data_IF_222959599523
#
_entry.id   IF_222959599523
#
_cell.length_a   1.000
_cell.length_b   1.000
_cell.length_c   1.000
_cell.angle_alpha   90.00
_cell.angle_beta   90.00
_cell.angle_gamma   90.00
#
_symmetry.space_group_name_H-M   'P 1'
#
loop_
_entity.id
_entity.type
_entity.pdbx_description
1 polymer ?
#
# COMPACT_ATOMS: atom_id res chain seq x y z
N UNK A 1 12.02 26.29 36.11
CA UNK A 1 10.74 27.22 35.15
C UNK A 1 11.40 27.33 33.54
N UNK A 2 10.44 26.58 32.46
CA UNK A 2 10.93 26.34 31.05
C UNK A 2 9.96 27.22 30.74
N UNK A 3 9.80 28.38 29.58
CA UNK A 3 8.79 28.76 29.01
C UNK A 3 7.41 27.62 28.63
N UNK A 4 6.64 27.32 28.89
CA UNK A 4 5.43 26.85 27.77
C UNK A 4 5.41 27.73 26.54
N UNK A 5 5.82 26.87 25.14
CA UNK A 5 5.36 27.82 24.00
C UNK A 5 4.02 28.26 24.15
N UNK A 6 3.69 29.34 23.83
CA UNK A 6 2.19 30.13 24.70
C UNK A 6 0.70 29.55 23.47
N UNK A 7 1.32 28.78 22.50
CA UNK A 7 0.83 28.07 21.30
C UNK A 7 0.26 26.94 21.89
N UNK A 8 1.17 26.31 22.56
CA UNK A 8 0.94 25.01 23.31
C UNK A 8 -0.33 25.30 24.66
N UNK A 9 0.06 26.05 25.49
CA UNK A 9 -0.65 26.52 26.65
C UNK A 9 -2.05 26.89 25.67
N UNK A 10 -2.14 27.73 25.00
CA UNK A 10 -3.48 27.68 24.20
C UNK A 10 -4.54 26.78 23.74
N UNK A 11 -3.08 25.90 22.72
CA UNK A 11 -4.10 24.58 22.32
C UNK A 11 -4.80 23.89 23.89
N UNK A 12 -3.88 23.35 24.64
CA UNK A 12 -4.26 22.75 25.97
C UNK A 12 -5.22 23.36 26.82
N UNK A 13 -5.53 24.69 26.58
CA UNK A 13 -6.65 25.68 27.41
C UNK A 13 -7.73 25.18 26.59
N UNK A 14 -7.51 25.48 25.22
CA UNK A 14 -9.05 25.08 24.34
C UNK A 14 -9.55 23.38 24.35
N UNK A 15 -8.73 22.77 23.81
CA UNK A 15 -8.94 21.21 24.54
C UNK A 15 -9.72 20.97 25.62
N UNK A 16 -9.04 21.53 26.84
CA UNK A 16 -9.63 21.20 28.00
C UNK A 16 -11.00 21.97 28.13
N UNK A 17 -11.15 23.20 27.60
CA UNK A 17 -12.67 23.63 27.12
C UNK A 17 -13.80 22.88 26.95
N UNK A 18 -12.97 22.29 26.03
CA UNK A 18 -14.08 20.96 24.91
C UNK A 18 -14.63 19.98 25.90
N UNK A 19 -13.51 19.67 25.95
CA UNK A 19 -13.25 18.39 26.73
C UNK A 19 -14.61 18.99 28.61
N UNK A 20 -14.61 19.65 29.03
CA UNK A 20 -15.68 19.94 30.36
C UNK A 20 -16.82 20.21 29.58
N UNK A 21 -17.26 20.81 28.44
CA UNK A 21 -18.32 20.95 27.26
C UNK A 21 -19.34 19.41 27.43
N UNK A 22 -18.30 18.74 26.67
CA UNK A 22 -18.53 16.64 26.75
C UNK A 22 -18.65 16.70 28.24
N UNK A 23 -17.63 16.34 29.49
CA UNK A 23 -17.84 16.32 30.45
C UNK A 23 -19.66 16.27 31.34
N UNK A 24 -19.67 17.82 30.91
CA UNK A 24 -20.88 19.01 31.44
C UNK A 24 -22.19 17.99 30.71
N UNK A 25 -22.32 17.87 29.33
CA UNK A 25 -23.14 17.50 29.24
C UNK A 25 -23.50 15.53 29.22
N UNK A 26 -22.62 15.05 29.36
CA UNK A 26 -22.76 13.53 30.05
C UNK A 26 -23.38 13.60 31.24
N UNK A 27 -22.67 14.61 32.20
CA UNK A 27 -23.29 14.75 33.56
C UNK A 27 -25.01 14.64 33.57
N UNK A 28 -25.41 15.69 32.72
CA UNK A 28 -26.86 16.26 32.12
C UNK A 28 -27.47 14.68 31.58
N UNK A 29 -27.33 14.04 31.16
CA UNK A 29 -27.65 12.91 30.76
C UNK A 29 -27.81 11.62 31.92
N UNK A 30 -26.87 11.87 32.80
CA UNK A 30 -26.52 11.19 33.64
C UNK A 30 -26.25 11.95 34.72
N UNK A 31 -27.43 11.63 35.83
CA UNK A 31 -27.09 12.97 36.78
C UNK A 31 -26.52 12.49 37.56
N UNK A 32 -26.18 10.58 38.61
CA UNK A 32 -25.19 9.82 39.25
C UNK A 32 -23.75 10.26 39.24
N UNK A 33 -23.47 10.56 38.07
CA UNK A 33 -22.41 10.71 37.60
C UNK A 33 -21.18 11.70 38.60
N UNK A 34 -21.99 12.83 38.90
CA UNK A 34 -21.94 14.03 39.26
C UNK A 34 -21.07 14.00 40.97
N UNK A 35 -21.29 12.77 41.89
CA UNK A 35 -20.68 12.34 42.99
C UNK A 35 -19.35 12.31 43.06
N UNK A 36 -19.05 11.52 41.65
CA UNK A 36 -17.27 11.38 41.33
C UNK A 36 -16.72 11.91 40.70
N UNK A 37 -17.01 12.85 40.08
CA UNK A 37 -16.45 13.87 39.43
C UNK A 37 -16.13 14.90 40.71
N UNK A 38 -17.13 15.68 41.32
CA UNK A 38 -16.36 16.22 42.40
C UNK A 38 -15.55 15.72 43.68
N UNK A 39 -15.02 14.49 43.97
CA UNK A 39 -14.59 13.58 44.53
C UNK A 39 -12.95 13.78 43.42
N UNK A 40 -13.33 13.87 42.36
CA UNK A 40 -11.83 13.92 41.69
C UNK A 40 -11.01 15.51 41.25
N UNK A 41 -11.88 16.26 41.43
CA UNK A 41 -11.84 17.60 41.79
C UNK A 41 -11.17 18.01 43.14
N UNK A 42 -11.80 17.33 44.04
CA UNK A 42 -10.65 17.60 45.25
C UNK A 42 -9.66 17.03 45.28
N UNK A 43 -9.55 15.73 45.08
CA UNK A 43 -8.27 15.00 45.09
C UNK A 43 -6.96 14.84 44.28
N UNK A 44 -7.42 15.10 43.07
CA UNK A 44 -6.04 15.09 41.59
C UNK A 44 -6.95 16.37 40.37
N UNK A 45 -6.96 17.48 41.14
CA UNK A 45 -7.07 18.63 39.69
C UNK A 45 -6.07 18.31 38.79
N UNK A 46 -5.55 18.20 38.83
CA UNK A 46 -4.40 18.19 37.63
C UNK A 46 -4.61 16.57 36.16
N UNK A 47 -4.65 15.34 36.73
CA UNK A 47 -5.10 14.73 36.35
C UNK A 47 -6.49 15.02 35.49
N UNK A 48 -7.67 15.41 36.30
CA UNK A 48 -8.60 15.58 35.58
C UNK A 48 -8.65 16.61 34.35
N UNK A 49 -8.14 17.59 34.69
CA UNK A 49 -7.55 19.08 33.52
C UNK A 49 -7.15 17.52 32.45
N UNK A 50 -6.04 16.98 32.60
CA UNK A 50 -5.64 16.24 31.54
C UNK A 50 -6.12 15.00 30.82
N UNK A 51 -7.12 14.53 31.96
CA UNK A 51 -8.19 13.86 30.97
C UNK A 51 -9.20 14.29 30.43
N UNK A 52 -9.62 16.14 30.72
CA UNK A 52 -10.47 16.76 30.26
C UNK A 52 -9.57 16.95 28.41
N UNK A 53 -8.70 17.46 28.66
CA UNK A 53 -7.80 17.29 27.47
C UNK A 53 -7.73 16.50 26.10
N UNK A 54 -7.38 15.59 27.26
CA UNK A 54 -7.78 14.49 26.11
C UNK A 54 -9.08 13.87 25.40
N UNK A 55 -9.88 13.90 26.30
CA UNK A 55 -11.34 13.89 25.96
C UNK A 55 -11.57 15.11 24.86
N UNK A 56 -10.98 16.20 25.15
CA UNK A 56 -11.29 17.58 24.07
C UNK A 56 -10.78 17.08 23.05
N UNK A 57 -9.48 16.44 22.71
CA UNK A 57 -8.68 16.13 21.88
C UNK A 57 -9.66 15.26 20.98
N UNK A 58 -10.04 14.08 21.19
CA UNK A 58 -10.95 13.14 20.97
C UNK A 58 -12.22 13.54 20.63
N UNK A 59 -13.11 14.49 21.49
CA UNK A 59 -14.02 14.92 20.79
C UNK A 59 -13.92 15.90 19.30
N UNK A 60 -12.49 16.93 19.29
CA UNK A 60 -12.39 17.77 18.15
C UNK A 60 -11.70 16.90 16.99
N UNK A 61 -11.56 15.56 17.21
CA UNK A 61 -10.96 14.30 16.16
C UNK A 61 -12.48 13.78 15.73
N UNK A 62 -13.53 13.89 16.89
CA UNK A 62 -14.94 13.16 16.41
C UNK A 62 -15.39 13.74 16.00
N UNK A 63 -15.39 15.40 16.27
CA UNK A 63 -15.98 16.65 15.18
C UNK A 63 -15.33 16.97 14.12
N UNK A 64 -14.41 17.07 14.05
CA UNK A 64 -13.87 16.77 12.66
C UNK A 64 -14.18 15.97 11.54
N UNK A 65 -13.97 14.34 12.13
CA UNK A 65 -14.42 13.23 11.07
C UNK A 65 -16.19 13.20 11.26
N UNK A 66 -17.20 14.07 11.75
CA UNK A 66 -18.00 14.54 11.83
C UNK A 66 -18.52 15.51 10.85
N UNK A 67 -17.72 16.64 10.70
CA UNK A 67 -17.54 17.68 9.45
C UNK A 67 -17.52 17.16 8.36
N UNK A 68 -16.52 16.77 8.25
CA UNK A 68 -16.09 16.01 7.15
C UNK A 68 -16.51 14.45 6.60
N UNK A 69 -17.47 14.25 7.49
CA UNK A 69 -18.30 13.30 6.82
C UNK A 69 -20.12 14.11 6.25
N UNK A 70 -20.05 15.28 7.12
CA UNK A 70 -21.57 15.03 7.01
C UNK A 70 -21.79 16.92 6.62
N UNK A 71 -20.68 17.60 6.80
CA UNK A 71 -20.81 19.09 6.33
C UNK A 71 -19.98 19.28 5.20
N UNK A 72 -18.62 18.66 4.75
CA UNK A 72 -18.52 18.22 3.21
C UNK A 72 -18.75 17.81 2.59
N UNK A 73 -20.00 17.03 2.38
CA UNK A 73 -20.90 17.22 1.14
C UNK A 73 -21.13 18.46 0.22
N UNK A 74 -20.15 19.19 0.55
CA UNK A 74 -20.09 20.55 -0.09
C UNK A 74 -19.44 20.52 -1.03
N UNK A 75 -19.11 20.70 -2.04
CA UNK A 75 -18.57 21.39 -3.26
C UNK A 75 -17.30 21.13 -3.06
N UNK A 76 -16.80 20.17 -3.79
CA UNK A 76 -15.13 19.74 -4.33
C UNK A 76 -14.83 20.82 -5.53
N UNK A 77 -14.36 21.93 -4.58
CA UNK A 77 -13.48 22.94 -5.35
C UNK A 77 -12.28 22.14 -6.00
N UNK A 78 -12.17 21.04 -6.41
CA UNK A 78 -11.65 20.46 -7.89
C UNK A 78 -11.55 21.30 -8.83
N UNK A 79 -10.83 21.51 -9.31
CA UNK A 79 -10.72 22.21 -10.71
C UNK A 79 -11.72 21.53 -12.33
N UNK A 80 -11.50 20.36 -11.56
CA UNK A 80 -11.90 19.21 -12.55
C UNK A 80 -13.56 19.32 -13.01
N UNK A 81 -13.87 19.02 -14.22
CA UNK A 81 -15.00 18.66 -14.20
C UNK A 81 -15.85 17.63 -13.80
N UNK A 82 -16.86 17.43 -13.32
CA UNK A 82 -17.93 16.56 -12.66
C UNK A 82 -17.34 14.96 -13.52
N UNK A 83 -16.98 14.10 -13.11
CA UNK A 83 -16.93 12.76 -13.63
C UNK A 83 -18.34 12.08 -14.00
N UNK A 84 -18.54 11.70 -15.28
CA UNK A 84 -19.94 11.65 -15.77
C UNK A 84 -20.15 9.63 -15.70
N UNK A 85 -20.55 9.35 -14.52
CA UNK A 85 -20.84 7.46 -14.47
C UNK A 85 -21.73 7.55 -15.90
N UNK A 86 -21.33 5.70 -15.67
CA UNK A 86 -21.59 5.05 -16.57
C UNK A 86 -22.37 3.94 -15.94
N UNK A 87 -23.96 3.85 -16.57
CA UNK A 87 -24.67 2.93 -15.83
C UNK A 87 -23.43 1.01 -15.85
N UNK A 88 -23.12 0.87 -17.19
CA UNK A 88 -22.38 -0.04 -17.13
C UNK A 88 -20.77 -0.16 -17.22
N UNK A 89 -20.20 1.35 -16.54
CA UNK A 89 -19.19 1.72 -15.97
C UNK A 89 -18.27 0.61 -15.20
N UNK A 90 -17.05 -0.15 -15.32
CA UNK A 90 -16.33 -0.61 -14.94
C UNK A 90 -15.24 0.02 -13.72
N UNK A 91 -14.85 0.82 -14.01
CA UNK A 91 -14.56 2.47 -13.12
C UNK A 91 -15.07 2.48 -11.74
N UNK A 92 -14.81 1.76 -10.49
CA UNK A 92 -15.41 1.89 -9.35
C UNK A 92 -14.98 3.30 -8.53
N UNK A 93 -15.42 4.30 -8.18
CA UNK A 93 -15.38 5.05 -7.34
C UNK A 93 -14.73 4.60 -6.16
N UNK A 94 -13.81 5.45 -6.17
CA UNK A 94 -12.81 5.61 -4.41
C UNK A 94 -13.89 5.62 -3.25
N UNK A 95 -13.37 5.53 -1.55
CA UNK A 95 -12.55 4.14 -1.34
C UNK A 95 -13.10 3.24 -1.82
N UNK A 96 -11.90 1.49 -1.62
CA UNK A 96 -12.17 0.45 -1.87
C UNK A 96 -12.10 -0.27 -0.20
N UNK A 97 -13.33 -0.95 -0.14
CA UNK A 97 -13.52 -1.97 1.47
C UNK A 97 -12.68 -3.52 0.46
N UNK A 98 -11.49 -3.59 1.02
CA UNK A 98 -11.04 -5.54 0.48
C UNK A 98 -11.37 -6.42 1.44
N UNK A 99 -11.92 -6.84 1.55
CA UNK A 99 -12.13 -8.33 2.35
C UNK A 99 -11.97 -9.97 2.36
N UNK A 100 -11.39 -10.71 3.16
CA UNK A 100 -11.28 -12.11 2.93
C UNK A 100 -9.83 -12.04 2.70
N UNK A 101 -8.71 -11.26 2.79
CA UNK A 101 -7.02 -11.55 1.76
C UNK A 101 -6.81 -12.11 1.99
N UNK A 102 -6.22 -13.50 1.06
CA UNK A 102 -5.09 -13.95 1.18
C UNK A 102 -3.81 -14.11 0.62
N UNK A 103 -3.11 -13.72 1.35
CA UNK A 103 -1.67 -13.07 0.90
C UNK A 103 -0.70 -13.98 1.02
N UNK A 104 -0.28 -15.09 -0.34
CA UNK A 104 0.76 -15.36 -0.22
C UNK A 104 2.21 -14.48 -0.42
N UNK A 105 3.10 -14.43 0.51
CA UNK A 105 4.51 -13.49 -0.25
C UNK A 105 5.24 -14.52 -0.28
N UNK A 106 6.28 -13.86 -1.41
CA UNK A 106 7.57 -14.62 -1.77
C UNK A 106 8.72 -13.73 -2.18
N UNK A 107 9.62 -13.93 -1.05
CA UNK A 107 10.63 -12.58 -0.80
C UNK A 107 11.66 -13.49 -2.16
N UNK A 108 12.10 -12.34 -2.91
CA UNK A 108 13.05 -12.43 -4.42
C UNK A 108 13.84 -11.09 -3.86
N UNK A 109 15.81 -11.18 -4.39
CA UNK A 109 16.54 -10.51 -4.02
C UNK A 109 16.84 -10.38 -6.08
N UNK A 110 16.80 -8.50 -5.95
CA UNK A 110 16.97 -8.22 -7.01
C UNK A 110 18.17 -7.55 -6.83
N UNK A 111 18.76 -6.63 -7.99
CA UNK A 111 19.71 -5.64 -8.13
C UNK A 111 18.83 -4.02 -7.90
N UNK A 112 19.79 -3.12 -6.68
CA UNK A 112 19.74 -2.06 -6.05
C UNK A 112 19.79 -0.84 -6.85
N UNK A 113 20.47 -1.30 -8.27
CA UNK A 113 20.78 -0.33 -9.37
C UNK A 113 19.93 -0.57 -9.86
N UNK A 114 19.02 -1.34 -10.52
CA UNK A 114 17.95 -1.77 -11.19
C UNK A 114 16.55 -1.31 -10.45
N UNK A 115 16.57 -1.32 -9.27
CA UNK A 115 15.05 -0.95 -8.71
C UNK A 115 15.26 0.64 -8.78
N UNK A 116 16.69 1.18 -8.38
CA UNK A 116 17.12 2.53 -8.74
C UNK A 116 16.59 3.32 -10.67
N UNK A 117 16.64 2.26 -11.44
CA UNK A 117 16.77 2.35 -12.88
C UNK A 117 15.24 2.62 -12.70
N UNK A 118 14.37 1.50 -12.56
CA UNK A 118 12.71 1.42 -12.11
C UNK A 118 12.03 2.83 -11.31
N UNK A 119 12.87 3.36 -10.04
CA UNK A 119 12.24 4.52 -9.60
C UNK A 119 12.36 5.68 -10.61
N UNK A 120 13.90 6.00 -11.06
CA UNK A 120 13.65 6.91 -11.83
C UNK A 120 12.74 7.15 -13.39
N UNK A 121 12.42 5.86 -14.20
CA UNK A 121 11.65 5.65 -14.80
C UNK A 121 10.29 6.36 -14.76
N UNK A 122 9.67 5.75 -13.43
CA UNK A 122 8.28 5.24 -13.41
C UNK A 122 7.78 6.35 -11.88
N UNK A 123 8.83 7.21 -11.41
CA UNK A 123 8.67 7.70 -10.19
C UNK A 123 9.12 9.22 -10.29
N UNK A 124 10.82 9.31 -10.49
CA UNK A 124 11.65 10.22 -10.85
C UNK A 124 11.59 11.44 -11.69
N UNK A 125 11.58 10.84 -12.69
CA UNK A 125 11.65 11.34 -14.41
C UNK A 125 10.66 12.12 -14.14
N UNK A 126 9.11 11.85 -14.32
CA UNK A 126 7.58 12.44 -14.75
C UNK A 126 8.19 13.71 -13.66
N UNK A 127 8.30 13.55 -12.34
CA UNK A 127 8.22 14.52 -11.69
C UNK A 127 9.56 15.79 -11.59
N UNK A 128 10.50 15.52 -12.79
CA UNK A 128 11.28 16.59 -12.48
C UNK A 128 11.75 16.98 -11.85
N UNK A 129 12.24 15.89 -10.75
CA UNK A 129 13.07 15.73 -9.59
C UNK A 129 12.84 17.12 -8.41
N UNK A 130 11.41 17.11 -7.75
CA UNK A 130 10.42 17.64 -7.07
C UNK A 130 10.62 16.70 -6.03
N UNK A 131 10.05 15.43 -6.21
CA UNK A 131 10.01 14.47 -5.35
C UNK A 131 11.05 13.16 -5.62
N UNK A 132 12.31 12.75 -4.67
CA UNK A 132 13.07 11.57 -4.98
C UNK A 132 12.40 10.58 -4.06
N UNK A 133 12.60 9.26 -5.05
CA UNK A 133 11.88 8.47 -5.04
C UNK A 133 13.65 7.38 -4.38
N UNK A 134 13.97 6.26 -4.05
CA UNK A 134 15.37 5.55 -3.88
C UNK A 134 14.37 4.17 -3.29
N UNK A 135 15.05 3.21 -3.93
CA UNK A 135 14.42 1.75 -3.27
C UNK A 135 15.31 1.33 -2.05
N UNK A 136 14.61 0.93 -0.90
CA UNK A 136 14.98 1.02 0.02
C UNK A 136 15.87 -0.42 0.82
N UNK A 137 15.71 -1.13 -0.27
CA UNK A 137 16.27 -2.30 0.02
C UNK A 137 16.37 -2.90 -1.60
N UNK A 138 17.43 -4.22 -1.54
CA UNK A 138 17.20 -5.04 -2.78
C UNK A 138 16.31 -6.11 -3.16
N UNK A 139 15.10 -6.49 -1.50
CA UNK A 139 14.38 -7.53 -1.88
C UNK A 139 13.29 -6.91 -2.39
N UNK A 140 12.33 -7.88 -3.00
CA UNK A 140 11.07 -7.49 -3.35
C UNK A 140 10.32 -8.66 -2.75
N UNK A 141 8.78 -8.18 -2.34
CA UNK A 141 8.00 -9.14 -2.25
C UNK A 141 7.31 -9.40 -3.41
N UNK A 142 7.26 -10.66 -3.58
CA UNK A 142 6.23 -11.05 -4.68
C UNK A 142 4.99 -11.46 -4.06
N UNK A 143 3.73 -11.28 -4.26
CA UNK A 143 2.88 -11.82 -3.24
C UNK A 143 1.75 -12.61 -4.41
N UNK A 144 0.94 -13.47 -4.13
CA UNK A 144 -0.24 -14.26 -4.65
C UNK A 144 -1.37 -14.05 -3.74
N UNK A 145 -2.29 -13.50 -4.36
CA UNK A 145 -3.20 -12.75 -3.59
C UNK A 145 -5.02 -13.69 -3.89
N UNK A 146 -5.49 -14.01 -3.12
CA UNK A 146 -6.72 -14.49 -3.42
C UNK A 146 -7.87 -13.92 -2.51
N UNK A 147 -8.93 -12.66 -2.76
CA UNK A 147 -9.44 -11.57 -2.06
C UNK A 147 -11.00 -12.04 -2.68
N UNK A 148 -11.37 -12.66 -1.49
CA UNK A 148 -13.03 -12.93 -1.17
C UNK A 148 -14.33 -11.78 -2.18
N UNK A 149 -13.70 -10.27 -1.19
CA UNK A 149 -14.65 -9.33 -2.23
C UNK A 149 -13.95 -8.04 -1.95
N UNK A 150 -13.92 -7.62 -3.06
CA UNK A 150 -14.07 -5.96 -2.96
C UNK A 150 -15.29 -5.27 -3.59
N UNK A 151 -15.67 -3.88 -3.22
CA UNK A 151 -16.16 -3.28 -3.11
C UNK A 151 -16.45 -1.92 -3.13
N UNK A 152 -16.82 -0.86 -3.50
CA UNK A 152 -16.86 0.38 -3.14
C UNK A 152 -17.80 0.84 -1.83
N UNK A 153 -17.25 1.68 -1.51
CA UNK A 153 -17.85 2.33 -0.47
C UNK A 153 -18.75 3.36 -0.57
N UNK A 154 -18.66 3.61 -1.62
CA UNK A 154 -19.86 5.78 -1.66
C UNK A 154 -20.51 5.25 -2.68
N UNK A 155 -21.87 5.57 -2.90
CA UNK A 155 -22.68 5.54 -3.49
C UNK A 155 -22.18 6.24 -4.95
N UNK A 156 -22.48 6.31 -6.10
CA UNK A 156 -23.52 5.15 -6.88
C UNK A 156 -22.89 3.37 -6.71
N UNK A 157 -21.63 3.38 -5.95
CA UNK A 157 -21.00 2.22 -7.04
C UNK A 157 -20.91 1.41 -5.64
N UNK A 158 -21.42 1.78 -4.57
CA UNK A 158 -21.76 0.87 -3.48
C UNK A 158 -22.93 0.02 -3.66
N UNK A 159 -23.25 0.18 -4.45
CA UNK A 159 -25.01 -0.83 -5.36
C UNK A 159 -24.69 -1.31 -5.45
N UNK A 160 -23.01 -1.38 -6.46
CA UNK A 160 -23.05 -2.67 -7.67
C UNK A 160 -22.70 -4.15 -7.01
N UNK A 161 -22.17 -3.65 -5.87
CA UNK A 161 -21.89 -5.28 -5.09
C UNK A 161 -20.67 -5.09 -4.80
N UNK A 162 -19.94 -6.45 -4.86
CA UNK A 162 -18.42 -6.90 -4.85
C UNK A 162 -18.32 -7.74 -5.68
N UNK A 163 -16.85 -7.41 -5.95
CA UNK A 163 -16.11 -8.34 -6.97
C UNK A 163 -15.03 -9.28 -6.60
N UNK A 164 -14.77 -10.19 -7.12
CA UNK A 164 -14.01 -11.56 -6.35
C UNK A 164 -12.68 -11.17 -7.16
N UNK A 165 -11.43 -11.12 -6.74
CA UNK A 165 -10.34 -10.55 -6.96
C UNK A 165 -9.24 -11.73 -6.83
N UNK A 166 -8.52 -12.15 -7.72
CA UNK A 166 -6.91 -12.97 -7.64
C UNK A 166 -6.08 -11.98 -8.64
N UNK A 167 -4.86 -11.67 -8.00
CA UNK A 167 -3.53 -10.84 -8.50
C UNK A 167 -2.14 -11.67 -7.93
N UNK A 168 -1.89 -11.56 -8.36
CA UNK A 168 -0.18 -11.18 -8.28
C UNK A 168 1.12 -10.05 -8.17
N UNK A 169 1.67 -9.98 -7.71
CA UNK A 169 2.31 -8.31 -7.44
C UNK A 169 4.02 -8.52 -6.83
N UNK A 170 4.47 -7.46 -7.70
CA UNK A 170 5.65 -7.43 -7.70
C UNK A 170 5.85 -6.01 -6.19
N UNK A 171 6.16 -5.92 -4.63
CA UNK A 171 6.42 -5.02 -4.22
C UNK A 171 7.82 -4.57 -3.60
N UNK A 172 7.73 -2.95 -4.18
CA UNK A 172 9.04 -2.80 -4.02
C UNK A 172 8.63 -1.68 -2.88
N UNK A 173 9.47 -1.62 -1.94
CA UNK A 173 9.78 -0.78 -0.98
C UNK A 173 10.87 0.30 -1.20
N UNK A 174 10.24 1.92 -0.64
CA UNK A 174 10.87 2.91 -1.93
C UNK A 174 11.26 3.90 -0.30
N UNK A 175 12.08 4.50 -0.17
CA UNK A 175 12.23 5.99 0.42
C UNK A 175 12.17 7.07 -0.07
N UNK A 176 10.84 8.03 0.22
CA UNK A 176 10.27 8.96 -0.20
C UNK A 176 11.40 10.50 0.63
N UNK A 177 12.03 11.27 -0.17
CA UNK A 177 12.38 12.32 0.34
C UNK A 177 12.82 13.57 -1.23
N UNK A 178 13.53 14.39 -0.39
CA UNK A 178 13.92 16.12 -1.59
C UNK A 178 15.17 16.20 -1.00
N UNK A 179 15.83 16.93 -2.37
CA UNK A 179 17.32 17.09 -2.25
C UNK A 179 17.04 18.02 -2.08
N UNK A 180 18.10 18.54 -1.10
CA UNK A 180 18.77 20.25 -0.65
C UNK A 180 20.04 20.13 -0.49
N UNK A 181 20.57 20.67 -1.64
CA UNK A 181 21.87 20.80 -1.96
C UNK A 181 22.18 19.52 -2.25
N UNK A 182 23.56 19.14 -2.21
CA UNK A 182 23.95 17.69 -2.13
C UNK A 182 23.35 16.54 -1.28
N UNK A 183 22.57 16.92 -0.38
CA UNK A 183 21.97 15.89 0.68
C UNK A 183 20.34 15.48 -0.12
N UNK A 184 20.27 14.36 0.26
CA UNK A 184 19.64 13.48 0.16
C UNK A 184 18.66 13.50 1.43
N UNK A 185 17.52 14.24 1.36
CA UNK A 185 16.85 13.96 3.70
C UNK A 185 15.45 13.56 2.49
N UNK A 186 15.46 12.29 3.26
CA UNK A 186 14.17 11.74 3.68
C UNK A 186 13.46 11.87 4.85
N UNK A 187 11.74 11.53 3.89
CA UNK A 187 10.69 12.24 4.53
C UNK A 187 9.86 10.82 4.93
N UNK A 188 9.92 10.05 4.16
CA UNK A 188 8.66 8.98 4.62
C UNK A 188 9.34 7.90 3.59
N UNK A 189 8.48 6.24 3.60
CA UNK A 189 8.71 5.38 3.21
C UNK A 189 7.32 5.28 2.27
N UNK A 190 7.21 4.57 0.98
CA UNK A 190 6.10 4.00 -0.01
C UNK A 190 6.50 3.07 -0.55
N UNK A 191 5.28 2.08 -0.93
CA UNK A 191 5.58 0.65 -1.55
C UNK A 191 5.26 1.54 -3.14
N UNK A 192 6.21 1.13 -4.32
CA UNK A 192 5.93 1.00 -5.20
C UNK A 192 5.69 -0.10 -6.08
N UNK A 193 4.33 -0.84 -6.84
CA UNK A 193 4.07 -1.96 -7.62
C UNK A 193 4.54 -1.59 -8.86
N UNK A 194 5.85 -2.07 -9.36
CA UNK A 194 6.37 -2.06 -10.88
C UNK A 194 5.47 -3.04 -11.55
N UNK A 195 4.91 -4.21 -11.32
CA UNK A 195 4.41 -5.33 -11.80
C UNK A 195 2.68 -5.90 -11.28
N UNK A 196 2.02 -5.98 -11.62
CA UNK A 196 0.55 -5.79 -11.25
C UNK A 196 -0.49 -6.91 -12.39
N UNK A 197 -0.83 -8.24 -11.68
CA UNK A 197 -1.69 -8.54 -12.81
C UNK A 197 -2.73 -8.74 -12.14
N UNK A 198 -3.98 -9.16 -12.66
CA UNK A 198 -5.53 -9.29 -11.94
C UNK A 198 -6.32 -10.31 -12.68
N UNK A 199 -7.01 -10.64 -12.30
CA UNK A 199 -8.04 -11.82 -12.86
C UNK A 199 -9.48 -11.36 -13.41
N UNK A 200 -9.69 -10.07 -13.29
CA UNK A 200 -11.13 -9.23 -13.83
C UNK A 200 -11.11 -7.42 -14.28
N UNK A 201 -11.87 -7.31 -15.18
CA UNK A 201 -12.34 -6.11 -15.46
C UNK A 201 -12.34 -5.04 -14.01
N UNK A 202 -13.05 -4.89 -13.96
CA UNK A 202 -13.37 -3.54 -13.01
C UNK A 202 -12.44 -3.52 -12.15
N UNK A 203 -11.51 -4.75 -11.55
CA UNK A 203 -10.28 -4.37 -10.82
C UNK A 203 -9.14 -3.81 -11.66
N UNK A 204 -9.10 -4.56 -12.85
CA UNK A 204 -8.41 -4.06 -13.78
C UNK A 204 -8.28 -2.02 -13.97
N UNK A 205 -9.61 -1.99 -14.21
CA UNK A 205 -9.92 -0.65 -14.83
C UNK A 205 -9.93 0.60 -13.28
N UNK A 206 -10.25 -0.11 -12.71
CA UNK A 206 -10.70 1.00 -11.53
C UNK A 206 -9.09 1.27 -11.39
N UNK A 207 -8.29 0.24 -10.85
CA UNK A 207 -6.95 0.01 -10.50
C UNK A 207 -6.25 1.24 -11.46
N UNK A 208 -6.34 1.45 -12.87
CA UNK A 208 -5.91 2.29 -13.77
C UNK A 208 -5.74 3.48 -13.80
N UNK A 209 -7.14 3.70 -13.65
CA UNK A 209 -7.98 4.71 -14.04
C UNK A 209 -8.47 5.92 -13.04
N UNK A 210 -7.98 5.08 -11.75
CA UNK A 210 -8.33 5.92 -10.25
C UNK A 210 -7.18 5.89 -9.85
N UNK A 211 -6.49 5.19 -9.31
CA UNK A 211 -5.16 5.07 -8.78
C UNK A 211 -3.81 5.55 -9.76
N UNK A 212 -3.92 4.76 -11.20
CA UNK A 212 -2.93 4.87 -11.63
C UNK A 212 -1.82 3.44 -11.56
N UNK A 213 -2.16 2.31 -10.88
CA UNK A 213 -1.79 0.80 -11.08
C UNK A 213 -1.80 0.44 -12.20
N UNK A 214 -0.32 -0.22 -12.62
CA UNK A 214 -0.03 -0.90 -13.81
C UNK A 214 -0.72 -1.85 -14.06
N UNK A 215 -1.94 -2.34 -13.71
CA UNK A 215 -2.49 -3.06 -13.86
C UNK A 215 -2.76 -4.26 -15.13
N UNK A 216 -2.17 -5.54 -15.51
CA UNK A 216 -2.58 -6.16 -16.53
C UNK A 216 -3.76 -7.46 -16.19
N UNK A 217 -4.56 -8.32 -16.98
CA UNK A 217 -5.30 -8.89 -17.21
C UNK A 217 -4.12 -10.60 -17.15
N UNK A 218 -4.93 -11.27 -15.95
CA UNK A 218 -4.01 -12.93 -16.05
C UNK A 218 -4.66 -13.71 -15.36
N UNK A 219 -4.74 -14.80 -15.54
CA UNK A 219 -5.09 -16.23 -15.24
C UNK A 219 -4.39 -16.83 -14.17
N UNK A 220 -5.13 -16.97 -12.84
CA UNK A 220 -4.26 -17.73 -12.04
C UNK A 220 -4.16 -19.28 -11.44
N UNK A 221 -3.48 -19.73 -11.04
CA UNK A 221 -3.71 -20.68 -9.48
C UNK A 221 -2.73 -20.33 -8.21
N UNK A 222 -3.77 -20.30 -7.55
CA UNK A 222 -3.51 -20.36 -6.45
C UNK A 222 -4.33 -20.88 -5.14
N UNK A 223 -3.72 -21.55 -4.58
CA UNK A 223 -4.16 -22.72 -3.54
C UNK A 223 -4.93 -21.74 -2.50
N UNK A 224 -5.83 -22.01 -2.27
CA UNK A 224 -6.78 -22.10 -0.49
C UNK A 224 -6.18 -22.30 0.36
N UNK A 225 -6.56 -21.41 1.61
CA UNK A 225 -5.74 -22.01 2.79
C UNK A 225 -5.91 -23.10 3.76
N UNK A 226 -6.72 -23.90 2.87
CA UNK A 226 -6.47 -25.29 3.74
C UNK A 226 -5.54 -26.18 2.55
N UNK A 227 -4.97 -25.67 1.85
CA UNK A 227 -4.19 -26.62 0.77
C UNK A 227 -3.28 -26.45 1.35
N UNK A 228 -2.15 -27.36 0.80
CA UNK A 228 -0.73 -27.08 0.60
C UNK A 228 -0.05 -26.31 -0.59
N UNK A 229 0.55 -24.94 -0.34
CA UNK A 229 0.91 -24.01 -1.37
C UNK A 229 2.18 -24.94 -1.88
N UNK A 230 1.79 -25.59 -3.10
CA UNK A 230 2.70 -26.46 -3.83
C UNK A 230 3.05 -25.15 -5.10
N UNK A 231 2.00 -24.31 -5.47
CA UNK A 231 2.43 -24.21 -6.79
C UNK A 231 1.62 -22.99 -6.88
N UNK A 232 1.73 -21.82 -7.55
CA UNK A 232 0.97 -20.69 -7.88
C UNK A 232 1.56 -20.31 -9.24
N UNK A 233 0.50 -19.94 -10.36
CA UNK A 233 0.79 -19.27 -11.67
C UNK A 233 0.11 -17.95 -12.07
N UNK A 234 0.94 -17.59 -12.94
CA UNK A 234 0.59 -16.83 -13.59
C UNK A 234 0.52 -16.48 -15.15
N UNK A 235 -0.49 -16.82 -15.49
CA UNK A 235 -0.85 -16.89 -17.37
C UNK A 235 -1.17 -15.41 -18.15
N UNK A 236 -0.80 -14.58 -18.68
CA UNK A 236 -0.97 -13.78 -19.57
C UNK A 236 -0.72 -13.26 -20.35
N UNK A 237 -1.56 -12.26 -21.26
CA UNK A 237 -1.11 -11.88 -22.61
C UNK A 237 0.61 -11.23 -22.84
N UNK A 238 1.25 -11.95 -23.77
CA UNK A 238 2.16 -11.64 -24.45
C UNK A 238 2.85 -11.94 -25.68
N UNK A 239 3.73 -10.87 -25.43
CA UNK A 239 4.33 -10.94 -26.70
C UNK A 239 6.06 -11.40 -26.59
N UNK A 240 6.29 -12.74 -27.25
CA UNK A 240 7.71 -13.49 -27.07
C UNK A 240 8.82 -12.83 -27.79
N UNK A 241 8.41 -12.24 -28.48
CA UNK A 241 9.22 -10.73 -29.13
C UNK A 241 8.10 -9.79 -30.23
N UNK A 242 9.48 -8.72 -30.24
CA UNK A 242 8.33 -7.41 -30.90
C UNK A 242 9.07 -7.21 -32.32
N UNK A 243 7.59 -7.65 -32.66
CA UNK A 243 8.09 -7.19 -34.30
C UNK A 243 6.64 -6.70 -34.87
N UNK A 244 6.79 -6.17 -36.63
CA UNK A 244 5.42 -6.04 -37.02
C UNK A 244 4.64 -6.97 -37.36
N UNK A 245 4.98 -8.01 -37.32
CA UNK A 245 4.01 -9.41 -37.29
C UNK A 245 4.16 -10.31 -36.54
N UNK A 246 4.21 -10.13 -35.03
CA UNK A 246 4.33 -10.72 -33.88
C UNK A 246 2.70 -10.62 -33.52
N UNK A 247 2.41 -11.77 -33.26
CA UNK A 247 0.64 -11.94 -32.59
C UNK A 247 1.53 -12.14 -30.93
N UNK A 248 0.47 -11.75 -30.16
CA UNK A 248 0.48 -11.77 -28.95
C UNK A 248 -0.59 -13.25 -28.22
N UNK A 249 0.07 -13.90 -27.54
CA UNK A 249 -0.55 -15.23 -27.02
C UNK A 249 -0.93 -15.10 -25.53
N UNK A 250 -1.57 -15.85 -24.76
CA UNK A 250 -1.63 -16.07 -23.50
C UNK A 250 -0.94 -16.96 -23.11
N UNK A 251 0.23 -17.11 -22.10
CA UNK A 251 1.04 -18.35 -22.23
C UNK A 251 1.73 -17.66 -20.07
N UNK A 252 2.11 -18.68 -20.07
CA UNK A 252 2.81 -18.81 -18.15
C UNK A 252 3.77 -18.01 -18.29
N UNK A 253 3.84 -16.30 -17.68
CA UNK A 253 4.71 -15.95 -16.78
C UNK A 253 5.68 -16.33 -15.74
N UNK A 254 4.58 -16.42 -14.70
CA UNK A 254 4.99 -16.55 -13.65
C UNK A 254 4.97 -18.32 -13.11
N UNK A 255 5.45 -18.44 -12.22
CA UNK A 255 5.25 -19.79 -11.15
C UNK A 255 6.43 -19.97 -10.43
N UNK A 256 5.01 -20.13 -8.85
CA UNK A 256 6.19 -20.59 -7.74
C UNK A 256 5.74 -21.98 -7.08
N UNK A 257 7.07 -22.88 -7.10
CA UNK A 257 6.56 -24.02 -6.86
C UNK A 257 7.49 -24.09 -5.73
N UNK A 258 7.35 -25.01 -4.54
CA UNK A 258 7.88 -25.70 -3.69
C UNK A 258 9.13 -26.60 -3.77
N UNK A 259 9.60 -26.41 -3.59
CA UNK A 259 10.93 -27.14 -4.06
C UNK A 259 11.84 -28.55 -3.33
N UNK A 260 11.59 -28.21 -1.72
CA UNK A 260 12.18 -29.10 -0.34
C UNK A 260 11.30 -29.50 -0.14
N UNK A 261 10.75 -30.74 0.08
CA UNK A 261 9.57 -31.27 0.95
C UNK A 261 10.37 -32.20 2.08
N UNK A 262 11.44 -32.07 2.88
CA UNK A 262 12.73 -32.61 3.79
C UNK A 262 12.09 -31.88 5.03
N UNK A 263 11.91 -32.40 6.10
CA UNK A 263 11.65 -32.15 7.40
C UNK A 263 11.39 -31.07 7.60
N UNK A 264 9.62 -30.70 7.80
CA UNK A 264 8.97 -30.15 8.49
C UNK A 264 9.82 -28.78 9.54
N UNK A 265 10.45 -28.00 8.98
CA UNK A 265 10.54 -26.95 9.87
C UNK A 265 9.72 -26.15 10.32
N UNK A 266 9.64 -26.09 11.64
CA UNK A 266 9.02 -25.90 12.88
C UNK A 266 7.69 -25.12 11.80
N UNK A 267 6.44 -25.19 11.72
CA UNK A 267 5.70 -23.96 11.32
C UNK A 267 5.28 -22.96 12.22
N UNK A 268 5.89 -21.60 11.55
CA UNK A 268 5.87 -20.73 12.98
C UNK A 268 4.42 -19.79 11.77
N UNK A 269 3.30 -19.86 12.94
CA UNK A 269 2.09 -19.05 13.14
C UNK A 269 2.36 -17.71 13.56
N UNK A 270 1.56 -16.97 13.33
CA UNK A 270 1.09 -15.30 14.02
C UNK A 270 -0.46 -15.37 14.36
N UNK A 271 -0.47 -15.00 15.46
CA UNK A 271 -1.99 -14.56 16.24
C UNK A 271 -2.48 -13.04 15.50
N UNK A 272 -1.14 -11.77 15.48
CA UNK A 272 -1.62 -10.64 15.41
C UNK A 272 -0.50 -10.26 14.18
N UNK A 273 -1.04 -9.28 13.56
CA UNK A 273 0.20 -8.32 12.70
C UNK A 273 1.34 -8.36 12.98
N UNK A 274 0.94 -7.87 14.07
CA UNK A 274 2.57 -7.22 15.30
C UNK A 274 3.79 -8.10 15.13
N UNK A 275 3.25 -9.06 15.22
CA UNK A 275 4.05 -10.64 15.11
C UNK A 275 4.68 -10.65 13.81
N UNK A 276 3.87 -11.37 12.92
CA UNK A 276 4.05 -11.25 11.82
C UNK A 276 4.82 -10.26 10.82
N UNK A 277 4.58 -8.88 11.06
CA UNK A 277 5.79 -8.12 10.67
C UNK A 277 6.54 -7.87 11.08
N UNK A 278 7.22 -8.10 12.83
CA UNK A 278 8.12 -8.25 13.19
C UNK A 278 9.15 -9.64 12.53
N UNK A 279 8.65 -10.95 12.22
CA UNK A 279 9.26 -11.94 12.26
C UNK A 279 9.50 -11.98 10.76
N UNK A 280 8.92 -10.94 9.62
CA UNK A 280 9.24 -10.69 8.37
C UNK A 280 10.53 -9.71 8.28
N UNK A 281 10.65 -8.25 8.80
CA UNK A 281 11.26 -7.52 8.94
C UNK A 281 13.11 -8.20 9.58
N UNK A 282 12.46 -8.93 10.65
CA UNK A 282 14.02 -9.79 11.30
C UNK A 282 14.79 -10.56 10.32
N UNK A 283 13.75 -11.37 9.41
CA UNK A 283 14.45 -12.45 8.24
C UNK A 283 15.08 -11.65 7.22
N UNK A 284 14.43 -10.01 6.97
CA UNK A 284 14.93 -9.41 5.70
C UNK A 284 15.89 -7.90 6.45
N UNK A 285 16.12 -7.74 7.48
CA UNK A 285 17.00 -6.80 7.95
C UNK A 285 17.75 -7.73 9.04
N UNK A 286 19.55 -7.29 9.61
CA UNK A 286 19.62 -7.42 10.19
C UNK A 286 19.34 -6.15 11.20
N UNK A 287 19.29 -6.65 12.86
CA UNK A 287 18.69 -5.49 13.54
C UNK A 287 17.33 -4.99 13.18
N UNK A 288 16.59 -5.55 12.25
CA UNK A 288 15.38 -4.52 11.47
C UNK A 288 15.18 -3.31 11.11
N UNK A 289 16.81 -2.87 11.19
CA UNK A 289 17.25 -1.12 10.70
C UNK A 289 17.31 -1.71 8.88
N UNK A 290 16.73 -0.20 8.49
CA UNK A 290 16.90 -0.01 7.12
C UNK A 290 18.41 1.21 7.31
N UNK A 291 18.97 0.85 6.45
CA UNK A 291 20.49 2.19 6.27
C UNK A 291 19.35 3.20 5.21
N UNK A 292 19.25 3.88 5.80
CA UNK A 292 18.72 5.03 4.82
C UNK A 292 19.23 5.78 3.70
N UNK A 293 19.26 5.44 2.40
CA UNK A 293 20.44 5.67 1.57
C UNK A 293 20.01 7.56 1.71
N UNK A 294 21.68 8.08 1.87
CA UNK A 294 21.87 9.55 1.90
C UNK A 294 22.30 10.20 3.38
N UNK A 295 21.82 9.16 4.36
CA UNK A 295 21.98 9.69 5.63
C UNK A 295 22.47 8.19 6.50
N UNK A 296 22.49 7.70 5.98
CA UNK A 296 23.48 6.43 6.96
C UNK A 296 22.72 5.76 8.08
N UNK A 297 21.56 6.62 8.48
CA UNK A 297 20.28 6.55 9.65
C UNK A 297 19.83 5.38 9.34
N UNK A 298 19.62 4.81 10.87
CA UNK A 298 19.08 3.22 11.08
C UNK A 298 17.56 4.04 10.90
N UNK A 299 16.77 3.46 10.13
CA UNK A 299 15.02 3.72 10.09
C UNK A 299 14.07 2.94 10.78
N UNK A 300 13.20 2.57 11.96
CA UNK A 300 13.02 1.71 12.42
C UNK A 300 11.99 1.17 11.62
N UNK A 301 11.81 0.23 10.52
CA UNK A 301 10.58 -0.12 9.86
C UNK A 301 9.51 -0.75 10.70
N UNK A 302 9.77 -1.44 11.51
CA UNK A 302 9.37 -2.05 12.41
C UNK A 302 8.22 -1.11 12.88
N UNK A 303 8.93 0.47 13.66
CA UNK A 303 7.47 1.08 14.24
C UNK A 303 6.60 1.78 12.76
N UNK A 304 7.17 1.72 11.53
CA UNK A 304 6.28 1.90 10.34
C UNK A 304 5.42 0.74 10.11
N UNK A 305 5.71 -0.62 10.10
CA UNK A 305 4.82 -1.47 10.03
C UNK A 305 3.76 -1.41 11.12
N UNK A 306 3.79 -1.03 12.49
CA UNK A 306 3.12 -0.86 13.31
C UNK A 306 1.93 -0.03 13.41
N UNK A 307 1.79 1.05 12.60
CA UNK A 307 1.28 1.89 11.72
C UNK A 307 -0.25 1.54 11.56
N UNK A 308 0.19 -0.09 10.50
CA UNK A 308 -0.98 -0.63 10.08
C UNK A 308 -1.58 0.36 9.26
N UNK A 309 -0.66 1.18 8.36
CA UNK A 309 -1.22 2.06 7.20
C UNK A 309 0.38 1.66 6.36
N UNK A 310 0.18 1.19 5.13
CA UNK A 310 0.96 1.17 3.80
C UNK A 310 0.81 1.78 2.99
N UNK A 311 1.76 3.08 2.89
CA UNK A 311 1.03 3.98 2.01
C UNK A 311 1.82 3.19 0.72
N UNK A 312 0.82 3.69 -0.24
CA UNK A 312 1.44 3.47 -1.98
C UNK A 312 2.02 4.30 -2.71
N UNK A 313 2.26 4.21 -3.84
CA UNK A 313 2.76 5.34 -4.48
C UNK A 313 2.77 4.77 -6.13
N UNK A 314 2.00 5.69 -7.14
CA UNK A 314 1.91 5.38 -8.41
C UNK A 314 2.00 6.10 -9.02
N UNK A 315 2.51 6.50 -10.54
CA UNK A 315 2.59 6.71 -11.49
C UNK A 315 1.07 6.84 -12.48
N UNK A 316 -0.25 7.35 -12.15
CA UNK A 316 -0.75 8.08 -12.47
C UNK A 316 -0.95 8.37 -14.44
N UNK A 317 -1.07 7.75 -15.50
CA UNK A 317 -1.27 8.78 -16.64
C UNK A 317 -2.18 7.96 -17.41
N UNK A 318 -2.43 8.99 -18.50
CA UNK A 318 -3.65 8.69 -19.62
C UNK A 318 -2.87 9.26 -21.00
N UNK A 319 -2.83 8.48 -22.15
CA UNK A 319 -2.20 8.60 -23.29
C UNK A 319 -3.26 9.54 -23.72
N UNK A 320 -2.62 11.12 -24.21
CA UNK A 320 -3.57 11.40 -25.26
C UNK A 320 -3.84 11.61 -26.37
N UNK A 321 -4.98 11.93 -27.19
CA UNK A 321 -5.41 11.06 -28.30
C UNK A 321 -4.99 11.97 -29.68
N UNK A 322 -4.62 13.13 -29.57
CA UNK A 322 -3.82 14.16 -30.48
C UNK A 322 -2.32 13.82 -30.46
N UNK A 323 -1.99 13.69 -29.87
CA UNK A 323 -0.65 13.24 -29.63
C UNK A 323 -0.45 11.88 -28.81
N UNK A 324 -0.18 10.68 -29.34
CA UNK A 324 -0.23 9.67 -28.48
C UNK A 324 1.21 8.92 -28.29
N UNK A 325 2.22 10.00 -28.38
CA UNK A 325 3.59 9.94 -27.61
C UNK A 325 3.95 10.80 -26.30
N UNK A 326 2.62 11.43 -25.71
CA UNK A 326 2.17 12.74 -24.70
C UNK A 326 1.33 11.68 -23.86
N UNK A 327 1.14 11.90 -22.57
CA UNK A 327 0.00 12.17 -21.64
C UNK A 327 -0.70 13.39 -21.72
N UNK A 328 -2.30 12.67 -21.86
CA UNK A 328 -3.16 14.18 -21.35
C UNK A 328 -3.04 14.29 -19.77
N UNK A 329 -3.17 13.14 -19.13
CA UNK A 329 -3.08 13.66 -17.42
C UNK A 329 -1.84 12.55 -16.92
N UNK A 330 -0.83 13.43 -16.08
CA UNK A 330 0.45 12.63 -15.68
C UNK A 330 0.32 13.18 -14.13
N UNK A 331 0.45 12.02 -12.98
CA UNK A 331 0.47 12.64 -12.10
C UNK A 331 1.13 11.50 -11.10
N UNK A 332 1.59 11.95 -9.78
CA UNK A 332 2.35 10.49 -8.79
C UNK A 332 1.23 10.83 -7.90
N UNK A 333 0.54 9.62 -7.70
CA UNK A 333 -0.76 9.47 -6.56
C UNK A 333 -0.01 8.40 -4.81
N UNK A 334 -0.43 9.62 -3.99
CA UNK A 334 -0.02 8.17 -2.69
C UNK A 334 -1.57 7.95 -2.24
N UNK A 335 -1.44 6.69 -2.14
CA UNK A 335 -2.82 6.42 -1.21
C UNK A 335 -2.67 5.17 0.10
N UNK A 336 -3.28 5.57 0.99
CA UNK A 336 -3.09 4.63 2.27
C UNK A 336 -3.60 3.21 1.82
N UNK A 337 -2.78 1.92 2.00
CA UNK A 337 -4.02 0.96 1.97
C UNK A 337 -3.90 0.62 4.02
N UNK A 338 -4.71 0.64 4.19
CA UNK A 338 -5.46 0.56 5.81
C UNK A 338 -5.88 -0.62 6.62
N UNK A 339 -5.11 -2.03 7.02
CA UNK A 339 -5.72 -2.97 7.55
C UNK A 339 -6.69 -2.74 8.89
N UNK A 340 -7.89 -3.69 8.85
CA UNK A 340 -8.75 -3.43 9.07
C UNK A 340 -9.01 -4.37 10.06
N UNK A 341 -8.49 -5.87 9.56
CA UNK A 341 -8.86 -6.70 10.68
C UNK A 341 -7.61 -7.96 10.20
N UNK A 342 -7.08 -8.49 11.17
CA UNK A 342 -5.94 -10.07 10.42
C UNK A 342 -6.24 -10.88 11.59
N UNK A 343 -6.61 -12.08 10.93
CA UNK A 343 -6.99 -13.30 11.30
C UNK A 343 -5.58 -14.55 11.53
N UNK A 344 -4.80 -14.21 10.97
CA UNK A 344 -3.53 -14.68 10.98
C UNK A 344 -2.53 -14.77 10.14
N UNK A 345 -1.25 -15.69 10.16
CA UNK A 345 -0.34 -16.12 8.87
C UNK A 345 0.76 -17.02 9.67
N UNK A 346 1.06 -17.56 8.48
CA UNK A 346 2.64 -18.43 8.60
C UNK A 346 3.39 -18.34 7.78
N UNK A 347 4.44 -18.59 8.31
CA UNK A 347 5.88 -18.61 7.90
C UNK A 347 5.85 -20.72 6.90
N UNK A 348 6.75 -20.06 5.77
CA UNK A 348 7.01 -21.63 5.12
C UNK A 348 8.38 -21.71 4.92
N UNK A 349 9.37 -20.76 5.23
CA UNK A 349 10.60 -20.68 4.82
C UNK A 349 11.40 -20.68 3.57
N UNK A 350 12.26 -21.56 3.24
CA UNK A 350 12.71 -20.91 1.86
C UNK A 350 12.48 -22.32 0.81
N UNK A 351 11.89 -22.79 1.04
CA UNK A 351 11.66 -23.95 0.43
C UNK A 351 11.06 -24.13 -1.32
N UNK A 352 11.10 -22.52 -1.76
CA UNK A 352 10.32 -21.82 -2.77
C UNK A 352 11.13 -21.75 -3.65
N UNK A 353 11.05 -21.72 -5.11
CA UNK A 353 11.62 -21.24 -6.57
C UNK A 353 10.59 -20.36 -7.31
N UNK A 354 10.72 -19.41 -7.74
CA UNK A 354 10.31 -18.54 -8.48
C UNK A 354 10.82 -18.71 -9.96
N UNK A 355 10.03 -19.43 -11.10
CA UNK A 355 10.24 -19.31 -12.65
C UNK A 355 9.74 -17.78 -13.50
N UNK A 356 10.14 -17.48 -13.84
CA UNK A 356 10.37 -16.88 -14.94
C UNK A 356 10.05 -16.52 -16.52
N UNK A 357 8.92 -16.96 -17.09
CA UNK A 357 9.36 -17.20 -18.25
C UNK A 357 9.77 -15.95 -19.19
N UNK A 358 10.61 -15.77 -20.23
CA UNK A 358 11.09 -14.35 -20.93
C UNK A 358 10.07 -14.36 -22.32
N UNK A 359 9.55 -12.85 -22.08
CA UNK A 359 8.86 -12.55 -23.28
C UNK A 359 8.91 -10.86 -23.02
N UNK A 360 9.31 -10.26 -24.48
CA UNK A 360 9.93 -8.95 -24.61
C UNK A 360 8.29 -7.95 -24.33
N UNK A 361 8.26 -8.26 -23.82
CA UNK A 361 6.71 -7.71 -22.96
C UNK A 361 6.34 -7.68 -21.87
N UNK A 362 7.31 -8.33 -21.26
CA UNK A 362 7.22 -8.83 -20.21
C UNK A 362 8.58 -8.39 -19.18
N UNK A 363 9.32 -7.70 -19.12
CA UNK A 363 10.77 -6.96 -19.18
C UNK A 363 11.53 -7.05 -17.73
N UNK A 364 10.12 -7.88 -16.98
CA UNK A 364 10.55 -8.32 -15.19
C UNK A 364 12.22 -8.27 -14.57
N UNK A 365 12.18 -9.51 -15.40
CA UNK A 365 13.71 -10.02 -15.41
C UNK A 365 14.99 -8.62 -15.21
N UNK A 366 15.01 -8.17 -16.13
CA UNK A 366 15.62 -6.82 -16.88
C UNK A 366 14.93 -6.01 -15.68
N UNK A 367 14.10 -5.81 -15.37
CA UNK A 367 13.34 -4.10 -14.82
C UNK A 367 14.40 -4.34 -13.20
N UNK A 368 13.76 -5.37 -12.85
CA UNK A 368 14.23 -6.00 -11.38
C UNK A 368 15.46 -6.25 -10.74
N UNK A 369 15.98 -6.43 -12.07
CA UNK A 369 17.72 -6.84 -12.04
C UNK A 369 17.51 -8.22 -11.16
N UNK A 370 16.69 -8.73 -11.81
CA UNK A 370 16.70 -10.38 -10.54
C UNK A 370 17.69 -11.68 -11.61
N UNK A 371 19.12 -11.26 -12.10
CA UNK A 371 19.94 -12.07 -13.12
C UNK A 371 20.95 -13.00 -12.51
N UNK A 372 20.71 -13.81 -11.29
CA UNK A 372 21.65 -14.25 -10.03
C UNK A 372 21.96 -15.60 -11.22
N UNK A 373 22.45 -15.89 -11.65
CA UNK A 373 22.71 -17.42 -12.19
C UNK A 373 22.35 -17.69 -14.15
N UNK A 374 22.31 -16.32 -14.50
CA UNK A 374 21.76 -16.61 -15.76
C UNK A 374 22.41 -16.07 -17.25
N UNK A 375 22.52 -17.09 -18.06
CA UNK A 375 22.94 -16.54 -19.72
C UNK A 375 22.48 -15.90 -19.92
N UNK A 376 22.67 -14.88 -21.11
CA UNK A 376 21.95 -14.66 -22.15
C UNK A 376 21.13 -15.22 -22.98
N UNK A 377 19.98 -15.27 -23.15
CA UNK A 377 19.41 -15.86 -24.05
C UNK A 377 18.02 -17.34 -23.71
N UNK A 378 18.48 -17.33 -22.76
CA UNK A 378 17.54 -18.47 -22.08
C UNK A 378 16.14 -18.38 -22.13
N UNK A 379 14.87 -19.48 -22.59
CA UNK A 379 13.41 -19.09 -22.18
C UNK A 379 13.01 -18.64 -21.00
N UNK A 380 13.57 -18.88 -20.17
CA UNK A 380 13.01 -18.76 -18.73
C UNK A 380 14.24 -18.84 -17.72
N UNK A 381 14.38 -18.12 -16.31
CA UNK A 381 14.45 -18.07 -15.39
C UNK A 381 14.39 -18.82 -14.03
N UNK A 382 15.26 -19.24 -13.06
CA UNK A 382 14.30 -19.56 -11.90
C UNK A 382 15.73 -19.16 -10.61
N UNK A 383 14.78 -18.46 -10.06
CA UNK A 383 14.95 -17.60 -9.14
C UNK A 383 14.55 -18.47 -7.79
N UNK A 384 15.76 -18.31 -6.53
CA UNK A 384 15.43 -18.89 -5.22
C UNK A 384 14.39 -18.05 -4.72
N UNK A 385 13.57 -18.71 -3.97
CA UNK A 385 13.16 -17.60 -2.81
C UNK A 385 13.45 -17.79 -1.69
N UNK A 386 13.59 -16.34 -0.76
CA UNK A 386 14.03 -16.60 0.71
C UNK A 386 13.73 -16.71 1.74
N UNK A 387 12.26 -16.51 0.92
CA UNK A 387 11.14 -16.33 2.21
C UNK A 387 9.72 -16.73 2.10
N UNK A 388 9.06 -17.62 1.99
CA UNK A 388 7.67 -17.88 1.90
C UNK A 388 6.76 -17.72 2.93
N UNK A 389 5.41 -16.88 2.78
CA UNK A 389 4.66 -16.90 3.94
C UNK A 389 3.58 -16.66 3.81
N UNK A 390 2.20 -16.51 4.38
CA UNK A 390 0.83 -16.22 4.36
C UNK A 390 0.74 -15.29 5.71
N UNK A 391 -0.52 -14.66 5.00
CA UNK A 391 -1.12 -13.29 5.72
C UNK A 391 -2.98 -13.90 5.44
N UNK A 392 -3.69 -13.69 6.33
CA UNK A 392 -4.99 -13.79 6.19
C UNK A 392 -5.91 -12.40 6.99
N UNK A 393 -6.07 -11.42 6.09
CA UNK A 393 -6.69 -9.76 6.06
C UNK A 393 -8.07 -9.25 5.95
N UNK A 394 -8.11 -8.22 6.19
CA UNK A 394 -8.69 -7.43 5.71
C UNK A 394 -8.26 -6.09 5.50
N UNK A 395 -8.26 -4.86 4.52
CA UNK A 395 -8.00 -3.50 4.27
C UNK A 395 -9.14 -2.61 3.53
N UNK A 396 -8.77 -1.61 3.70
CA UNK A 396 -9.14 -0.77 2.90
C UNK A 396 -8.45 -0.21 2.08
N UNK A 397 -8.74 -0.01 0.52
CA UNK A 397 -7.87 1.40 0.04
C UNK A 397 -8.32 2.62 0.38
N UNK A 398 -8.09 3.51 0.56
CA UNK A 398 -8.40 4.41 0.71
C UNK A 398 -8.10 5.80 -0.30
N UNK A 399 -8.68 6.88 -0.28
CA UNK A 399 -8.03 7.99 -0.97
C UNK A 399 -7.19 7.99 -1.32
N UNK A 400 -6.56 8.15 -3.01
CA UNK A 400 -5.61 8.41 -3.67
C UNK A 400 -5.46 10.18 -3.45
N UNK A 401 -4.10 10.80 -3.30
CA UNK A 401 -4.11 12.21 -3.27
C UNK A 401 -2.69 12.28 -4.36
N UNK A 402 -2.66 13.46 -5.65
CA UNK A 402 -1.86 13.50 -6.08
C UNK A 402 -0.52 14.65 -5.03
N UNK A 403 0.21 13.56 -5.34
CA UNK A 403 1.81 14.54 -4.37
C UNK A 403 2.34 15.31 -5.18
N UNK A 404 1.98 14.94 -6.68
CA UNK A 404 2.57 15.76 -7.58
C UNK A 404 1.97 15.86 -9.34
N UNK A 405 1.93 16.87 -10.13
CA UNK A 405 1.15 16.67 -11.13
C UNK A 405 1.42 17.23 -12.29
N UNK A 406 1.70 16.63 -13.45
CA UNK A 406 2.24 17.39 -14.57
C UNK A 406 1.29 18.89 -14.81
N UNK A 407 2.07 19.72 -15.27
CA UNK A 407 1.31 20.89 -15.77
C UNK A 407 -0.12 20.99 -16.70
N UNK A 408 -1.05 21.03 -16.53
CA UNK A 408 -2.35 21.14 -17.90
C UNK A 408 -1.67 21.85 -18.89
N UNK A 409 -2.21 21.76 -20.01
CA UNK A 409 -2.92 23.15 -20.66
C UNK A 409 -4.03 24.04 -20.26
N UNK A 410 -3.63 25.38 -20.21
CA UNK A 410 -4.55 25.88 -19.87
C UNK A 410 -5.65 26.67 -20.80
#
# INVERSE_FOLDING_TARGET
MNPNNPLQTMQTSFHTALGAVSEFTALLQEPQKLTNYFTRMQQKPDQLFQDLAVKGKNMEQDMNSFFKNYFCGGGDKSPYPKYIERADGQAFNQPYEIKGTKMYGFVVEGSMAKLQEVCDKYLNDPNNGEIEYRPAMNYLVLTFNKIDSLSSIYPPDYDKGTVHEEEAIFWMLTVVGKRVGPLFIAERLAWFMPYVYVNNSPILVSGREVYGFFKELGLFQIPELNQEPDLFTVDTLVFKEFSPTSQSIDARLLEVQRVNTGENQAIKTWDTFEEAARAIASLLFDNNEILIPGLQLPFNLLEYLLEKIVPLVTLKQIRDVENSKKACYQALIESPMQLQTFYGGKLFGDQFQLKINNFASQPIVQDLGLHKGYPAGSESITIPVKLGFVLHFDFTLKDGKAVWQAPQKN
#
